data_IF_644501723068
#
_entry.id   IF_644501723068
#
_cell.length_a   1.000
_cell.length_b   1.000
_cell.length_c   1.000
_cell.angle_alpha   90.00
_cell.angle_beta   90.00
_cell.angle_gamma   90.00
#
_symmetry.space_group_name_H-M   'P 1'
#
loop_
_entity.id
_entity.type
_entity.pdbx_description
1 polymer ?
#
# COMPACT_ATOMS: atom_id res chain seq x y z
N UNK A 1 9.32 12.81 16.48
CA UNK A 1 8.21 11.90 15.55
C UNK A 1 7.78 12.37 14.66
N UNK A 2 9.02 11.78 13.80
CA UNK A 2 9.23 12.33 12.20
C UNK A 2 8.93 11.72 10.72
N UNK A 3 8.81 10.49 11.17
CA UNK A 3 8.33 9.26 9.59
C UNK A 3 7.81 7.72 10.48
N UNK A 4 8.20 7.48 10.99
CA UNK A 4 8.09 5.99 12.02
C UNK A 4 6.40 5.84 12.28
N UNK A 5 6.10 7.08 12.66
CA UNK A 5 4.62 7.08 13.30
C UNK A 5 3.75 7.50 12.02
N UNK A 6 4.41 8.33 10.94
CA UNK A 6 3.19 8.51 9.95
C UNK A 6 3.47 7.24 8.35
N UNK A 7 4.25 6.04 9.23
CA UNK A 7 4.49 4.96 8.28
C UNK A 7 3.71 3.84 8.95
N UNK A 8 3.61 4.03 10.38
CA UNK A 8 2.45 3.20 11.15
C UNK A 8 1.41 3.81 10.98
N UNK A 9 0.62 4.74 10.03
CA UNK A 9 -0.38 5.05 10.33
C UNK A 9 -1.43 4.57 8.49
N UNK A 10 -0.22 4.36 7.75
CA UNK A 10 -0.70 4.44 6.00
C UNK A 10 -1.19 2.92 6.22
N UNK A 11 -2.22 2.44 5.73
CA UNK A 11 -2.77 1.54 5.12
C UNK A 11 -1.80 0.53 4.82
N UNK A 12 -1.42 -1.02 4.89
CA UNK A 12 -0.95 -1.66 3.58
C UNK A 12 -1.55 -3.03 3.18
N UNK A 13 -1.26 -3.46 1.77
CA UNK A 13 -1.72 -4.84 1.18
C UNK A 13 -0.90 -5.62 0.84
N UNK A 14 -1.03 -6.84 0.69
CA UNK A 14 -0.06 -7.61 -0.01
C UNK A 14 -1.26 -8.54 -0.58
N UNK A 15 -1.24 -8.63 -2.07
CA UNK A 15 -1.72 -9.30 -2.83
C UNK A 15 -1.01 -9.95 -3.81
N UNK A 16 -2.05 -10.86 -4.14
CA UNK A 16 -1.28 -11.80 -5.01
C UNK A 16 -2.06 -12.12 -6.25
N UNK A 17 -1.74 -11.56 -7.97
CA UNK A 17 -2.55 -10.79 -8.59
C UNK A 17 -1.35 -10.47 -9.83
N UNK A 18 -2.01 -10.36 -11.41
CA UNK A 18 -0.83 -10.02 -12.51
C UNK A 18 -0.53 -8.60 -12.39
N UNK A 19 0.82 -8.14 -12.90
CA UNK A 19 0.99 -6.48 -12.87
C UNK A 19 -0.24 -6.00 -13.44
N UNK A 20 -1.45 -6.52 -14.41
CA UNK A 20 -1.91 -6.60 -15.47
C UNK A 20 -3.19 -6.23 -14.53
N UNK A 21 -3.84 -6.77 -13.63
CA UNK A 21 -4.73 -6.56 -12.75
C UNK A 21 -4.62 -5.29 -11.84
N UNK A 22 -3.38 -5.65 -11.60
CA UNK A 22 -2.77 -4.31 -10.61
C UNK A 22 -2.85 -2.74 -11.06
N UNK A 23 -2.41 -3.02 -11.89
CA UNK A 23 -2.48 -1.42 -13.01
C UNK A 23 -4.04 -0.94 -13.63
N UNK A 24 -4.81 -1.81 -13.92
CA UNK A 24 -6.01 -1.81 -14.12
C UNK A 24 -7.22 -1.58 -12.65
N UNK A 25 -6.89 -2.07 -11.68
CA UNK A 25 -7.29 -1.74 -10.41
C UNK A 25 -6.74 -0.71 -9.65
N UNK A 26 -5.63 0.27 -10.15
CA UNK A 26 -5.04 1.43 -10.17
C UNK A 26 -5.36 2.53 -10.34
N UNK A 27 -5.60 2.25 -12.12
CA UNK A 27 -6.55 3.46 -12.95
C UNK A 27 -7.76 3.46 -12.61
N UNK A 28 -8.70 2.30 -12.04
CA UNK A 28 -10.20 3.01 -11.63
C UNK A 28 -10.57 3.28 -10.31
N UNK A 29 -9.03 2.96 -9.42
CA UNK A 29 -9.22 3.53 -7.75
C UNK A 29 -9.14 5.45 -7.94
N UNK A 30 -7.95 5.49 -8.89
CA UNK A 30 -7.99 7.13 -8.76
C UNK A 30 -8.50 7.77 -10.06
N UNK A 31 -9.53 6.67 -10.65
CA UNK A 31 -10.65 7.57 -11.52
C UNK A 31 -10.19 8.74 -12.37
N UNK A 32 -9.17 8.68 -12.86
CA UNK A 32 -8.74 9.45 -14.04
C UNK A 32 -7.43 9.02 -14.80
N UNK A 33 -7.20 9.17 -15.78
CA UNK A 33 -6.16 8.82 -16.73
C UNK A 33 -4.27 8.95 -15.58
N UNK A 34 -4.22 7.73 -15.52
CA UNK A 34 -3.14 7.64 -14.63
C UNK A 34 -1.68 7.44 -15.22
N UNK A 35 -0.21 7.75 -15.05
CA UNK A 35 0.81 7.61 -15.54
C UNK A 35 1.22 6.59 -14.58
N UNK A 36 2.04 5.74 -15.13
CA UNK A 36 3.07 4.82 -14.56
C UNK A 36 4.46 5.19 -14.57
N UNK A 37 4.89 5.35 -13.34
CA UNK A 37 6.11 5.84 -13.39
C UNK A 37 7.21 4.38 -12.68
N UNK A 38 8.29 4.13 -13.08
CA UNK A 38 9.14 3.14 -12.84
C UNK A 38 10.61 4.18 -11.67
N UNK A 39 10.31 3.87 -10.68
CA UNK A 39 11.45 4.23 -9.94
C UNK A 39 11.90 3.03 -8.71
N UNK A 40 13.00 2.78 -8.89
CA UNK A 40 14.10 1.81 -8.08
C UNK A 40 13.53 0.39 -8.50
N UNK A 41 12.60 -0.24 -7.06
CA UNK A 41 12.04 -1.25 -7.34
C UNK A 41 10.43 -1.50 -7.35
N UNK A 42 10.04 0.11 -7.66
CA UNK A 42 8.57 0.59 -7.29
C UNK A 42 7.62 0.72 -8.68
N UNK A 43 6.34 0.35 -8.53
CA UNK A 43 5.44 0.61 -9.72
C UNK A 43 4.96 2.24 -9.34
N UNK A 44 4.88 2.79 -9.30
CA UNK A 44 4.34 3.86 -8.55
C UNK A 44 2.84 4.56 -10.23
N UNK A 45 1.50 4.26 -9.82
CA UNK A 45 0.51 4.93 -10.49
C UNK A 45 -0.31 5.94 -9.57
N UNK A 46 0.07 7.31 -10.41
CA UNK A 46 -0.26 8.37 -10.18
C UNK A 46 -0.65 8.99 -11.14
N UNK A 47 -1.56 10.25 -11.08
CA UNK A 47 -2.08 11.31 -11.94
C UNK A 47 -1.17 12.76 -12.12
N UNK A 48 -1.66 13.69 -12.80
CA UNK A 48 -1.04 15.18 -12.55
C UNK A 48 -1.66 16.09 -11.82
N UNK A 49 -1.71 16.05 -10.75
CA UNK A 49 -2.07 16.68 -9.44
C UNK A 49 -1.88 18.14 -9.61
N UNK A 50 -1.88 19.30 -9.24
CA UNK A 50 -1.00 20.90 -8.66
C UNK A 50 -0.31 20.72 -7.54
N UNK A 51 -1.28 20.13 -6.40
CA UNK A 51 -0.26 20.27 -4.86
C UNK A 51 -0.20 19.07 -4.47
N UNK A 52 -1.57 17.54 -4.35
CA UNK A 52 -1.21 16.86 -3.39
C UNK A 52 -1.35 15.30 -5.01
N UNK A 53 -0.67 14.99 -5.65
CA UNK A 53 -1.05 13.73 -6.68
C UNK A 53 -1.35 13.14 -5.77
N UNK A 54 -2.02 12.21 -5.94
CA UNK A 54 -2.57 10.79 -5.44
C UNK A 54 -1.96 9.88 -5.50
N UNK A 55 -1.03 8.97 -4.71
CA UNK A 55 0.06 7.49 -5.33
C UNK A 55 -1.14 5.98 -5.11
N UNK A 56 -0.59 5.32 -5.73
CA UNK A 56 -0.44 3.88 -5.73
C UNK A 56 0.72 3.42 -5.91
N UNK A 57 1.52 3.08 -4.56
CA UNK A 57 2.83 2.45 -5.21
C UNK A 57 2.89 0.73 -4.93
N UNK A 58 3.45 0.37 -5.82
CA UNK A 58 4.05 -1.22 -5.96
C UNK A 58 4.95 -1.68 -6.06
N UNK A 59 5.22 -2.72 -4.82
CA UNK A 59 6.26 -3.31 -4.97
C UNK A 59 6.63 -4.95 -4.91
N UNK A 60 6.98 -5.48 -6.03
CA UNK A 60 7.00 -6.77 -5.90
C UNK A 60 8.03 -7.49 -5.32
N UNK A 61 7.26 -8.14 -4.51
CA UNK A 61 8.10 -8.83 -3.33
C UNK A 61 8.71 -10.42 -3.87
N UNK A 62 7.37 -10.94 -4.78
CA UNK A 62 7.61 -12.47 -4.58
C UNK A 62 7.28 -12.37 -6.46
N UNK A 63 7.47 -13.18 -7.36
CA UNK A 63 6.88 -12.88 -8.76
C UNK A 63 5.67 -13.61 -8.53
N UNK A 64 4.41 -12.02 -9.03
CA UNK A 64 3.13 -12.44 -8.69
C UNK A 64 2.77 -11.92 -7.78
N UNK A 65 3.27 -11.11 -6.77
CA UNK A 65 2.80 -10.95 -5.04
C UNK A 65 3.41 -9.85 -4.86
N UNK A 66 2.69 -8.93 -4.29
CA UNK A 66 3.27 -7.32 -4.28
C UNK A 66 2.83 -6.90 -3.16
N UNK A 67 3.24 -6.13 -2.57
CA UNK A 67 2.74 -4.73 -1.60
C UNK A 67 2.56 -3.66 -1.89
N UNK A 68 1.39 -3.22 -1.71
CA UNK A 68 0.61 -2.29 -2.49
C UNK A 68 0.69 -1.09 -1.10
N UNK A 69 0.80 0.07 -1.09
CA UNK A 69 1.01 1.13 -0.05
C UNK A 69 0.20 2.63 -1.11
N UNK A 70 -0.79 3.25 -0.48
CA UNK A 70 -1.30 4.32 -0.57
C UNK A 70 -0.62 5.66 -0.67
N UNK A 71 0.04 6.84 -0.77
CA UNK A 71 0.31 8.22 -0.40
C UNK A 71 -0.29 9.17 -1.21
N UNK A 72 -0.05 10.25 -0.65
CA UNK A 72 -0.13 11.43 -1.71
C UNK A 72 0.90 11.80 -1.78
N UNK A 73 1.86 12.79 -2.34
CA UNK A 73 2.74 13.64 -2.67
C UNK A 73 2.39 14.93 -2.55
N UNK A 74 2.74 15.38 -0.75
CA UNK A 74 2.72 16.57 -1.28
C UNK A 74 3.84 17.30 -1.05
N UNK A 75 3.54 18.86 -1.82
CA UNK A 75 4.51 19.40 -2.43
C UNK A 75 4.41 20.19 -0.95
N UNK A 76 3.98 20.66 -0.06
CA UNK A 76 3.44 21.27 1.03
C UNK A 76 4.43 21.06 2.25
N UNK A 77 5.63 21.82 2.74
CA UNK A 77 6.08 21.19 4.06
C UNK A 77 5.27 21.43 5.22
N UNK A 78 5.46 20.96 5.90
CA UNK A 78 4.86 20.67 7.15
C UNK A 78 2.82 21.27 7.02
N UNK A 79 2.66 20.29 6.37
CA UNK A 79 0.90 20.85 5.78
C UNK A 79 0.15 19.98 6.73
N UNK A 80 -0.33 21.00 7.95
CA UNK A 80 -1.80 20.77 8.64
C UNK A 80 -2.58 19.54 8.70
N UNK A 81 -2.52 19.17 7.29
CA UNK A 81 -4.36 18.08 6.69
C UNK A 81 -3.91 17.23 7.19
N UNK A 82 -2.26 16.91 7.11
CA UNK A 82 -1.65 15.21 7.29
C UNK A 82 -2.63 13.71 8.15
N UNK A 83 -2.88 14.18 8.75
CA UNK A 83 -3.97 13.11 9.73
C UNK A 83 -5.12 12.84 8.36
N UNK A 84 -5.88 13.98 7.70
CA UNK A 84 -6.70 13.21 6.87
C UNK A 84 -6.50 13.10 5.91
N UNK A 85 -4.70 12.84 5.07
CA UNK A 85 -4.17 12.36 3.81
C UNK A 85 -3.71 11.23 4.28
N UNK A 86 -3.49 10.77 5.99
CA UNK A 86 -3.28 9.23 6.34
C UNK A 86 -4.84 8.80 5.50
N UNK A 87 -5.55 9.48 6.53
CA UNK A 87 -6.95 8.41 6.23
C UNK A 87 -7.46 8.42 4.65
N UNK A 88 -7.50 9.24 3.78
CA UNK A 88 -7.77 9.16 2.52
C UNK A 88 -6.48 8.22 1.88
N UNK A 89 -5.64 8.28 2.24
CA UNK A 89 -4.46 7.36 1.84
C UNK A 89 -4.95 6.05 2.25
N UNK A 90 -5.54 5.46 3.23
CA UNK A 90 -6.14 4.20 3.63
C UNK A 90 -7.56 4.10 3.06
N UNK A 91 -8.15 4.71 2.88
CA UNK A 91 -9.44 4.66 1.96
C UNK A 91 -9.15 4.30 0.94
N UNK A 92 -8.39 4.88 0.02
CA UNK A 92 -7.97 4.63 -1.36
C UNK A 92 -7.60 3.42 -1.34
N UNK A 93 -7.04 3.12 -0.20
CA UNK A 93 -5.99 1.57 -0.39
C UNK A 93 -7.44 0.54 -0.26
N UNK A 94 -8.09 0.53 0.52
CA UNK A 94 -9.60 -0.03 0.97
C UNK A 94 -10.22 -0.27 -0.67
N UNK A 95 -10.46 0.98 -1.49
CA UNK A 95 -11.13 0.76 -2.72
C UNK A 95 -10.35 0.52 -3.99
N UNK A 96 -9.05 0.00 -3.66
CA UNK A 96 -7.86 -0.03 -4.51
C UNK A 96 -8.13 -2.22 -4.54
N UNK A 97 -8.18 -2.77 -3.15
CA UNK A 97 -9.04 -3.65 -2.86
C UNK A 97 -9.63 -4.38 -3.02
N UNK A 98 -11.20 -3.67 -3.11
CA UNK A 98 -12.17 -3.80 -3.50
C UNK A 98 -12.04 -4.03 -5.38
N UNK A 99 -11.89 -3.29 -5.87
CA UNK A 99 -11.71 -3.37 -7.48
C UNK A 99 -10.83 -4.14 -7.54
N UNK A 100 -9.74 -4.76 -7.24
CA UNK A 100 -8.38 -5.82 -7.55
C UNK A 100 -9.76 -7.20 -7.56
N UNK A 101 -10.23 -7.47 -5.88
CA UNK A 101 -10.79 -8.40 -5.81
C UNK A 101 -12.49 -8.79 -7.15
N UNK A 102 -12.41 -7.68 -7.49
CA UNK A 102 -13.98 -7.65 -8.26
C UNK A 102 -13.29 -7.60 -9.56
N UNK A 103 -11.76 -7.53 -10.20
CA UNK A 103 -11.29 -7.74 -11.50
C UNK A 103 -10.89 -9.23 -12.00
N UNK A 104 -9.94 -10.04 -10.06
CA UNK A 104 -10.18 -10.97 -10.40
C UNK A 104 -11.10 -12.18 -10.10
N UNK A 105 -12.52 -11.59 -9.77
CA UNK A 105 -13.28 -12.42 -9.41
C UNK A 105 -13.26 -13.56 -8.25
N UNK A 106 -12.18 -12.94 -7.60
CA UNK A 106 -11.76 -14.00 -6.28
C UNK A 106 -11.17 -13.00 -5.00
N UNK A 107 -10.96 -13.68 -3.78
CA UNK A 107 -10.38 -12.57 -3.22
C UNK A 107 -9.21 -12.96 -3.46
N UNK A 108 -7.90 -11.81 -3.77
CA UNK A 108 -6.83 -11.63 -3.72
C UNK A 108 -5.63 -11.41 -2.81
N UNK A 109 -6.60 -10.72 -1.65
CA UNK A 109 -5.87 -10.29 -0.19
C UNK A 109 -5.28 -11.06 0.39
N UNK A 110 -3.99 -11.41 0.52
CA UNK A 110 -3.09 -12.19 0.97
C UNK A 110 -3.06 -11.33 2.56
N UNK A 111 -2.74 -10.31 2.99
CA UNK A 111 -3.10 -9.21 3.99
C UNK A 111 -3.16 -8.24 3.46
N UNK A 112 -4.51 -7.73 4.30
CA UNK A 112 -5.15 -6.23 4.52
C UNK A 112 -4.66 -5.97 5.77
N UNK A 113 -4.29 -4.58 6.09
CA UNK A 113 -4.20 -3.97 7.08
C UNK A 113 -4.25 -2.29 7.24
N UNK A 114 -5.85 -1.88 6.70
CA UNK A 114 -6.44 -1.14 7.09
C UNK A 114 -6.49 0.09 7.77
N UNK A 115 -5.91 -0.10 9.23
CA UNK A 115 -6.00 0.60 10.60
C UNK A 115 -5.27 1.97 10.90
N UNK A 116 -6.03 2.82 11.07
CA UNK A 116 -5.32 3.97 11.80
C UNK A 116 -5.50 3.82 13.09
N UNK A 117 -4.91 2.92 14.26
CA UNK A 117 -4.95 3.01 15.53
C UNK A 117 -4.18 4.04 16.40
N UNK A 118 -4.34 4.91 17.15
CA UNK A 118 -2.81 5.52 17.96
C UNK A 118 -2.70 4.59 19.22
N UNK A 119 -3.63 4.31 19.67
CA UNK A 119 -3.38 3.63 20.99
C UNK A 119 -3.19 2.01 21.29
N UNK A 120 -3.01 1.52 20.43
CA UNK A 120 -3.23 -0.56 20.41
C UNK A 120 -2.03 -0.89 19.63
N UNK A 121 -0.65 -0.42 19.42
CA UNK A 121 0.28 -1.00 18.91
C UNK A 121 1.19 -1.37 20.13
N UNK A 122 1.34 -2.28 20.76
CA UNK A 122 2.48 -2.77 21.90
C UNK A 122 3.29 -3.28 20.77
N UNK A 123 4.41 -2.45 20.47
CA UNK A 123 5.81 -3.22 19.42
C UNK A 123 6.22 -4.24 18.99
N UNK A 124 6.08 -5.32 20.54
CA UNK A 124 5.87 -6.71 20.55
C UNK A 124 5.50 -7.20 19.58
N UNK A 125 4.29 -6.73 19.42
CA UNK A 125 3.23 -7.38 18.90
C UNK A 125 4.01 -6.87 16.72
N UNK A 126 4.31 -6.25 16.57
CA UNK A 126 4.69 -5.78 15.33
C UNK A 126 5.86 -6.33 15.02
N UNK A 127 7.48 -6.45 15.75
CA UNK A 127 8.27 -7.09 15.48
C UNK A 127 7.81 -8.56 15.53
N UNK A 128 6.91 -9.11 16.55
CA UNK A 128 6.51 -11.23 16.15
C UNK A 128 5.96 -11.17 14.37
N UNK A 129 5.70 -9.84 13.93
CA UNK A 129 4.93 -9.81 12.70
C UNK A 129 6.09 -9.92 11.80
N UNK A 130 6.88 -8.90 11.77
CA UNK A 130 8.15 -8.64 10.72
C UNK A 130 8.76 -10.22 11.28
N UNK A 131 9.09 -10.74 12.21
CA UNK A 131 10.14 -11.98 12.82
C UNK A 131 9.41 -13.10 11.97
N UNK A 132 8.21 -13.13 11.64
CA UNK A 132 7.56 -14.34 11.17
C UNK A 132 7.59 -14.31 9.89
N UNK A 133 7.88 -12.98 8.78
CA UNK A 133 8.01 -13.21 7.43
C UNK A 133 9.07 -13.28 7.19
N UNK A 134 10.24 -12.73 8.26
CA UNK A 134 11.88 -13.07 7.95
C UNK A 134 11.69 -14.43 7.98
N UNK A 135 10.94 -15.23 8.73
CA UNK A 135 11.12 -16.55 9.14
C UNK A 135 10.46 -17.44 8.52
N UNK A 136 10.56 -17.58 7.50
CA UNK A 136 10.23 -19.33 6.92
C UNK A 136 11.64 -19.77 5.85
N UNK A 137 11.65 -21.29 6.26
CA UNK A 137 12.77 -22.20 6.63
C UNK A 137 13.33 -22.05 5.54
N UNK A 138 14.85 -22.54 5.30
CA UNK A 138 15.41 -23.17 4.26
C UNK A 138 14.70 -24.71 4.19
N UNK A 139 14.32 -25.59 3.50
CA UNK A 139 14.00 -26.65 3.02
C UNK A 139 15.05 -27.70 3.31
N UNK A 140 15.71 -27.78 4.43
CA UNK A 140 16.77 -28.91 4.60
C UNK A 140 16.49 -28.92 6.10
N UNK A 141 16.66 -30.17 6.52
CA UNK A 141 16.68 -30.45 8.08
C UNK A 141 14.80 -30.75 8.46
N UNK A 142 14.43 -31.47 8.22
CA UNK A 142 13.58 -32.56 8.94
C UNK A 142 14.02 -33.23 9.84
#
# INVERSE_FOLDING_TARGET
MKRVEELKRRGELVVEASLEAIREAARLTLGVTTKEVREDNKIIFTYESPVCPPRIIVKEIEAGKYHVTSSSLCSIPECPYWERCAKIDSERLRIFEIILNKIMGKKTTIMAMYEWLPERVKEEELEKLIDRLIRRPKPEEL
#
